data_IF_634447306801
#
_entry.id   IF_634447306801
#
_cell.length_a   1.000
_cell.length_b   1.000
_cell.length_c   1.000
_cell.angle_alpha   90.00
_cell.angle_beta   90.00
_cell.angle_gamma   90.00
#
_symmetry.space_group_name_H-M   'P 1'
#
loop_
_entity.id
_entity.type
_entity.pdbx_description
1 polymer ?
#
# COMPACT_ATOMS: atom_id res chain seq x y z
N UNK A 1 -14.46 -8.55 -33.92
CA UNK A 1 -13.94 -7.30 -33.57
C UNK A 1 -13.27 -7.98 -32.59
N UNK A 2 -11.83 -7.41 -32.81
CA UNK A 2 -11.03 -7.91 -31.74
C UNK A 2 -10.93 -6.98 -30.81
N UNK A 3 -11.27 -7.40 -29.38
CA UNK A 3 -11.26 -6.41 -28.43
C UNK A 3 -9.27 -6.41 -27.67
N UNK A 4 -9.20 -5.42 -28.71
CA UNK A 4 -7.99 -5.21 -27.80
C UNK A 4 -7.99 -4.88 -26.39
N UNK A 5 -6.98 -5.77 -25.68
CA UNK A 5 -7.11 -5.72 -23.81
C UNK A 5 -6.93 -4.33 -23.33
N UNK A 6 -7.79 -3.61 -22.85
CA UNK A 6 -7.82 -2.92 -22.19
C UNK A 6 -6.40 -2.11 -20.93
N UNK A 7 -6.14 -1.13 -20.99
CA UNK A 7 -5.04 -1.36 -19.82
C UNK A 7 -5.91 -1.13 -18.65
N UNK A 8 -4.70 -1.69 -17.43
CA UNK A 8 -5.28 -1.89 -16.64
C UNK A 8 -5.79 0.04 -15.25
N UNK A 9 -6.53 0.00 -14.89
CA UNK A 9 -6.18 1.50 -14.04
C UNK A 9 -5.36 1.53 -12.80
N UNK A 10 -4.91 2.57 -13.40
CA UNK A 10 -3.39 3.01 -12.81
C UNK A 10 -3.30 4.40 -11.65
N UNK A 11 -2.99 3.48 -10.41
CA UNK A 11 -3.80 4.45 -8.71
C UNK A 11 -1.99 5.27 -8.88
N UNK A 12 -1.86 5.90 -8.36
CA UNK A 12 -1.19 6.99 -7.47
C UNK A 12 -1.18 6.52 -5.45
N UNK A 13 0.34 6.05 -5.35
CA UNK A 13 -0.11 6.61 -3.67
C UNK A 13 0.25 7.78 -3.37
N UNK A 14 -0.31 8.15 -2.27
CA UNK A 14 -0.46 9.60 -1.62
C UNK A 14 1.08 9.97 -0.77
N UNK A 15 1.52 9.14 -0.57
CA UNK A 15 3.30 9.07 -0.12
C UNK A 15 3.95 10.68 -0.29
N UNK A 16 3.70 10.48 -2.04
CA UNK A 16 4.27 11.24 -2.36
C UNK A 16 3.80 12.83 -2.32
N UNK A 17 2.56 12.96 -2.48
CA UNK A 17 2.07 14.04 -1.90
C UNK A 17 1.73 14.59 -0.58
N UNK A 18 2.38 14.07 0.47
CA UNK A 18 2.36 14.27 1.76
C UNK A 18 3.96 14.50 2.57
N UNK A 19 3.89 15.39 3.73
CA UNK A 19 5.22 15.72 4.01
C UNK A 19 5.56 14.95 5.61
N UNK A 20 4.61 14.32 5.81
CA UNK A 20 4.68 13.42 6.92
C UNK A 20 3.85 11.88 7.19
N UNK A 21 3.98 11.76 5.36
CA UNK A 21 3.90 10.16 4.63
C UNK A 21 2.11 10.06 4.80
N UNK A 22 1.17 11.26 5.55
CA UNK A 22 -0.54 10.20 6.03
C UNK A 22 -1.31 11.18 5.07
N UNK A 23 -2.14 10.52 4.87
CA UNK A 23 -3.33 11.95 3.90
C UNK A 23 -3.77 12.98 5.29
N UNK A 24 -3.93 12.41 6.40
CA UNK A 24 -4.40 13.51 7.79
C UNK A 24 -2.27 13.47 8.29
N UNK A 25 -2.39 14.09 8.48
CA UNK A 25 -0.58 13.92 9.67
C UNK A 25 -2.03 13.31 11.27
N UNK A 26 -0.50 12.87 11.77
CA UNK A 26 -0.90 12.61 13.26
C UNK A 26 -1.27 14.02 13.92
N UNK A 27 -2.89 13.96 14.69
CA UNK A 27 -2.94 14.79 15.56
C UNK A 27 -3.66 15.88 14.62
N UNK A 28 -3.89 15.79 13.45
CA UNK A 28 -4.91 16.86 12.29
C UNK A 28 -6.32 16.74 12.41
N UNK A 29 -7.14 17.80 12.81
CA UNK A 29 -8.63 17.24 13.09
C UNK A 29 -8.96 17.29 11.74
N UNK A 30 -10.39 16.80 11.87
CA UNK A 30 -11.14 16.79 10.20
C UNK A 30 -11.67 18.09 10.22
N UNK A 31 -11.41 19.08 10.65
CA UNK A 31 -11.97 20.23 10.39
C UNK A 31 -11.05 21.31 9.77
N UNK A 32 -10.06 20.45 9.43
CA UNK A 32 -9.16 21.67 8.39
C UNK A 32 -9.37 21.71 7.14
N UNK A 33 -9.88 22.71 6.54
CA UNK A 33 -10.51 23.48 5.61
C UNK A 33 -9.63 23.38 4.64
N UNK A 34 -8.64 23.95 5.06
CA UNK A 34 -7.93 23.92 3.74
C UNK A 34 -7.03 22.87 3.42
N UNK A 35 -6.59 22.00 4.45
CA UNK A 35 -6.22 20.37 4.41
C UNK A 35 -6.51 20.07 3.37
N UNK A 36 -8.21 19.79 3.74
CA UNK A 36 -9.18 18.75 2.39
C UNK A 36 -8.88 19.31 1.16
N UNK A 37 -9.06 20.91 1.25
CA UNK A 37 -9.18 21.94 -0.20
C UNK A 37 -7.66 21.20 -1.07
N UNK A 38 -6.42 20.96 0.05
CA UNK A 38 -5.25 20.72 -0.93
C UNK A 38 -5.52 19.40 -1.39
N UNK A 39 -5.97 18.51 -0.38
CA UNK A 39 -6.03 17.13 -1.05
C UNK A 39 -6.83 16.77 -2.55
N UNK A 40 -8.11 17.65 -2.32
CA UNK A 40 -8.89 17.71 -3.67
C UNK A 40 -7.94 18.42 -4.73
N UNK A 41 -7.36 19.76 -4.31
CA UNK A 41 -6.59 19.94 -5.67
C UNK A 41 -5.47 19.47 -6.33
N UNK A 42 -5.02 18.43 -5.67
CA UNK A 42 -4.33 17.08 -5.88
C UNK A 42 -5.06 16.31 -6.09
N UNK A 43 -5.81 15.46 -6.27
CA UNK A 43 -7.24 14.65 -6.75
C UNK A 43 -7.19 14.97 -7.84
N UNK A 44 -8.14 16.34 -8.25
CA UNK A 44 -8.02 17.26 -9.66
C UNK A 44 -6.98 17.34 -10.43
N UNK A 45 -5.85 17.32 -10.03
CA UNK A 45 -4.83 17.41 -10.90
C UNK A 45 -3.90 16.03 -11.74
N UNK A 46 -3.62 15.31 -10.67
CA UNK A 46 -3.63 13.44 -11.09
C UNK A 46 -4.58 12.98 -11.77
N UNK A 47 -6.11 13.39 -11.49
CA UNK A 47 -7.11 12.80 -12.62
C UNK A 47 -6.82 13.04 -13.99
N UNK A 48 -6.69 14.72 -13.98
CA UNK A 48 -6.26 15.51 -15.27
C UNK A 48 -5.36 14.82 -16.22
N UNK A 49 -3.99 14.35 -15.15
CA UNK A 49 -2.69 13.40 -15.85
C UNK A 49 -2.86 11.74 -16.16
N UNK A 50 -4.21 11.61 -15.60
CA UNK A 50 -4.75 10.73 -16.08
C UNK A 50 -4.74 9.53 -15.02
N UNK A 51 -4.16 9.03 -13.76
CA UNK A 51 -4.79 8.12 -12.95
C UNK A 51 -6.10 8.17 -12.54
N UNK A 52 -6.75 6.98 -12.47
CA UNK A 52 -7.84 6.43 -12.12
C UNK A 52 -8.25 6.62 -10.50
N UNK A 53 -7.47 6.60 -9.61
CA UNK A 53 -7.55 6.31 -8.66
C UNK A 53 -6.06 6.83 -7.99
N UNK A 54 -6.64 6.67 -6.37
CA UNK A 54 -5.51 7.02 -5.24
C UNK A 54 -4.98 6.16 -4.30
N UNK A 55 -4.33 5.92 -3.56
CA UNK A 55 -3.83 5.42 -2.54
C UNK A 55 -3.80 6.07 -1.19
N UNK A 56 -4.41 5.94 -0.68
CA UNK A 56 -3.98 6.91 0.79
C UNK A 56 -3.58 6.09 1.96
N UNK A 57 -2.26 6.43 2.12
CA UNK A 57 -1.73 6.05 3.50
C UNK A 57 -2.69 6.71 4.84
N UNK A 58 -2.60 5.92 5.72
CA UNK A 58 -3.93 5.91 6.94
C UNK A 58 -2.87 6.18 8.18
N UNK A 59 -2.91 7.62 8.91
CA UNK A 59 -2.12 7.58 9.48
C UNK A 59 -2.16 6.76 11.14
N UNK A 60 -1.48 6.14 11.95
CA UNK A 60 -1.38 5.50 13.10
C UNK A 60 -2.47 6.02 14.12
N UNK A 61 -3.11 5.86 14.97
CA UNK A 61 -3.52 6.20 16.17
C UNK A 61 -2.96 5.51 17.64
N UNK A 62 -3.04 6.20 18.28
CA UNK A 62 -2.96 5.50 19.83
C UNK A 62 -3.96 5.16 20.45
N UNK A 63 -5.07 5.88 20.35
CA UNK A 63 -6.57 5.87 20.79
C UNK A 63 -6.95 4.64 20.54
N UNK A 64 -7.97 4.42 21.55
CA UNK A 64 -8.83 3.11 21.28
C UNK A 64 -10.30 2.88 20.83
N UNK A 65 -10.20 4.51 20.91
CA UNK A 65 -11.69 5.15 20.01
C UNK A 65 -11.49 5.61 19.04
N UNK A 66 -11.92 4.62 18.14
CA UNK A 66 -11.63 5.09 16.45
C UNK A 66 -12.81 5.83 15.83
N UNK A 67 -13.81 5.71 16.63
CA UNK A 67 -15.18 7.16 15.87
C UNK A 67 -14.50 8.30 15.44
N UNK A 68 -14.03 8.74 16.09
CA UNK A 68 -13.51 9.88 15.49
C UNK A 68 -12.37 9.90 14.23
N UNK A 69 -11.92 8.94 14.27
CA UNK A 69 -10.80 8.51 13.20
C UNK A 69 -11.66 8.49 11.99
N UNK A 70 -12.51 7.22 11.76
CA UNK A 70 -13.65 6.86 10.91
C UNK A 70 -14.04 7.94 10.52
N UNK A 71 -15.19 8.60 11.11
CA UNK A 71 -15.77 10.20 11.44
C UNK A 71 -14.97 10.91 10.01
N UNK A 72 -13.76 11.36 10.50
CA UNK A 72 -12.84 12.37 10.20
C UNK A 72 -12.88 11.50 8.31
N UNK A 73 -12.30 10.68 8.25
CA UNK A 73 -12.53 10.13 6.73
C UNK A 73 -13.67 10.23 5.82
N UNK A 74 -15.36 9.70 6.98
CA UNK A 74 -16.02 10.07 6.31
C UNK A 74 -16.37 11.28 5.46
N UNK A 75 -15.76 12.13 6.22
CA UNK A 75 -16.03 13.51 6.35
C UNK A 75 -15.30 13.98 4.81
N UNK A 76 -13.90 13.44 4.63
CA UNK A 76 -12.86 14.06 3.30
C UNK A 76 -13.96 12.99 2.40
N UNK A 77 -14.82 11.97 2.38
CA UNK A 77 -15.08 11.35 1.46
C UNK A 77 -16.32 11.78 0.62
N UNK A 78 -17.31 12.06 1.60
CA UNK A 78 -17.91 13.46 2.14
C UNK A 78 -17.59 15.00 0.57
N UNK A 79 -16.28 15.50 1.43
CA UNK A 79 -16.02 16.56 0.91
C UNK A 79 -15.38 16.60 -0.64
N UNK A 80 -14.50 15.21 -0.63
CA UNK A 80 -14.47 14.80 -1.95
C UNK A 80 -15.79 14.94 -3.18
N UNK A 81 -16.41 13.92 -2.45
CA UNK A 81 -18.07 13.81 -3.51
C UNK A 81 -18.54 15.32 -3.79
N UNK A 82 -18.57 16.38 -3.03
CA UNK A 82 -18.99 17.37 -2.77
C UNK A 82 -17.97 18.25 -3.90
N UNK A 83 -16.95 18.06 -4.58
CA UNK A 83 -15.92 18.27 -5.48
C UNK A 83 -16.06 17.95 -6.96
N UNK A 84 -16.89 17.20 -7.62
CA UNK A 84 -17.45 16.67 -8.44
C UNK A 84 -16.36 15.12 -8.96
N UNK A 85 -15.87 14.59 -7.93
CA UNK A 85 -14.83 13.95 -7.54
C UNK A 85 -15.15 12.22 -7.11
N UNK A 86 -16.76 12.37 -7.44
CA UNK A 86 -17.27 10.87 -6.78
C UNK A 86 -17.01 9.20 -7.29
N UNK A 87 -16.58 9.85 -8.95
CA UNK A 87 -16.47 8.65 -9.38
C UNK A 87 -14.67 7.86 -9.12
N UNK A 88 -13.79 9.01 -8.34
CA UNK A 88 -12.29 8.57 -7.77
C UNK A 88 -12.36 7.62 -7.54
N UNK A 89 -11.35 6.08 -7.53
CA UNK A 89 -11.23 4.87 -6.55
C UNK A 89 -10.08 4.95 -5.85
N UNK A 90 -10.25 4.87 -4.73
CA UNK A 90 -9.39 4.92 -3.12
C UNK A 90 -9.29 3.49 -3.02
N UNK A 91 -7.82 3.03 -3.17
CA UNK A 91 -7.24 2.03 -2.04
C UNK A 91 -6.52 2.49 -0.46
N UNK A 92 -6.40 2.04 0.82
CA UNK A 92 -6.11 2.29 1.46
C UNK A 92 -4.59 1.60 1.77
N UNK A 93 -3.59 2.60 2.41
CA UNK A 93 -2.00 1.67 2.93
C UNK A 93 -2.61 2.02 4.60
N UNK A 94 -1.94 0.51 5.17
CA UNK A 94 -2.73 0.84 6.70
C UNK A 94 -1.28 -0.31 7.11
N UNK A 95 -0.36 0.07 8.40
CA UNK A 95 0.35 -0.95 9.08
C UNK A 95 -0.12 -1.05 10.79
N UNK A 96 0.04 -2.42 10.98
CA UNK A 96 0.26 -2.86 12.15
C UNK A 96 1.06 -2.11 13.04
N UNK A 97 0.99 -1.89 14.05
CA UNK A 97 1.67 -0.50 14.93
C UNK A 97 2.38 -2.16 16.48
N UNK A 98 3.39 -1.04 16.73
CA UNK A 98 3.52 -2.30 18.24
C UNK A 98 2.66 -2.06 19.18
N UNK A 99 1.47 -0.49 19.30
CA UNK A 99 0.57 -1.21 20.58
C UNK A 99 -0.82 -1.67 19.88
N UNK A 100 -0.93 -1.81 18.48
CA UNK A 100 -1.92 -3.34 17.80
C UNK A 100 -1.52 -3.96 17.25
N UNK A 101 -0.95 -4.87 17.69
CA UNK A 101 -0.04 -6.21 17.54
C UNK A 101 -0.54 -7.33 17.42
N UNK A 102 -1.21 -8.16 16.00
CA UNK A 102 -1.94 -9.12 15.52
C UNK A 102 -1.09 -10.16 15.87
N UNK A 103 0.40 -10.19 15.85
CA UNK A 103 1.35 -11.35 15.92
C UNK A 103 1.53 -11.40 17.41
N UNK A 104 1.48 -10.83 18.44
CA UNK A 104 1.76 -10.61 19.93
C UNK A 104 1.51 -12.15 20.52
N UNK A 105 2.32 -12.97 21.65
CA UNK A 105 1.64 -13.88 22.49
C UNK A 105 0.52 -13.24 23.68
N UNK A 106 0.49 -11.57 23.35
CA UNK A 106 -0.41 -11.56 24.64
C UNK A 106 -1.73 -11.26 23.99
N UNK A 107 -2.55 -12.30 24.27
CA UNK A 107 -4.17 -12.53 23.91
C UNK A 107 -4.89 -10.73 24.01
N UNK A 108 -4.26 -9.85 24.98
CA UNK A 108 -5.28 -8.87 25.05
C UNK A 108 -4.55 -7.66 23.66
N UNK A 109 -3.24 -7.59 23.39
CA UNK A 109 -2.64 -6.95 22.53
C UNK A 109 -3.30 -7.32 21.12
N UNK A 110 -3.46 -8.37 21.10
CA UNK A 110 -4.17 -9.10 19.85
C UNK A 110 -5.98 -8.73 19.52
N UNK A 111 -6.32 -8.70 20.47
CA UNK A 111 -7.62 -8.30 20.78
C UNK A 111 -7.69 -6.51 20.40
N UNK A 112 -6.87 -5.82 20.86
CA UNK A 112 -6.97 -4.15 20.58
C UNK A 112 -6.27 -4.65 19.21
N UNK A 113 -5.87 -5.29 18.43
CA UNK A 113 -4.99 -5.02 17.27
C UNK A 113 -5.60 -5.04 16.49
N UNK A 114 -6.99 -6.63 16.53
CA UNK A 114 -8.35 -7.04 15.60
C UNK A 114 -9.17 -5.61 15.55
N UNK A 115 -9.49 -4.90 17.30
CA UNK A 115 -10.18 -3.96 16.77
C UNK A 115 -9.69 -2.85 16.35
N UNK A 116 -8.66 -2.69 16.47
CA UNK A 116 -8.02 -1.52 15.33
C UNK A 116 -7.78 -1.46 13.97
N UNK A 117 -7.65 -2.76 13.56
CA UNK A 117 -7.55 -3.17 12.23
C UNK A 117 -8.67 -3.11 11.94
N UNK A 118 -10.23 -3.49 12.17
CA UNK A 118 -11.12 -3.43 12.03
C UNK A 118 -11.41 -2.06 11.79
N UNK A 119 -11.41 -1.61 12.76
CA UNK A 119 -11.59 0.20 12.13
C UNK A 119 -10.82 0.75 11.11
N UNK A 120 -9.93 0.41 10.63
CA UNK A 120 -8.97 0.62 9.14
C UNK A 120 -9.57 0.30 8.11
N UNK A 121 -10.33 -0.87 8.11
CA UNK A 121 -11.29 -1.16 7.60
C UNK A 121 -13.01 -0.64 7.44
N UNK A 122 -12.86 -0.41 8.80
CA UNK A 122 -14.11 0.70 7.94
C UNK A 122 -13.88 2.17 8.06
N UNK A 123 -12.51 2.61 8.21
CA UNK A 123 -12.03 3.89 7.14
C UNK A 123 -12.07 3.30 5.67
N UNK A 124 -11.48 2.58 5.65
CA UNK A 124 -11.22 2.02 3.40
C UNK A 124 -12.71 2.02 3.28
N UNK A 125 -14.21 1.06 3.76
CA UNK A 125 -14.97 1.79 3.40
C UNK A 125 -15.72 2.80 2.97
N UNK A 126 -15.21 3.42 4.41
CA UNK A 126 -15.80 5.06 4.41
C UNK A 126 -15.51 5.87 3.06
N UNK A 127 -14.47 5.78 2.94
CA UNK A 127 -13.89 6.32 1.56
C UNK A 127 -13.95 5.67 0.34
N UNK A 128 -15.35 4.82 0.34
CA UNK A 128 -15.58 4.07 -0.70
C UNK A 128 -14.39 2.94 -1.48
N UNK A 129 -13.10 3.07 -0.64
CA UNK A 129 -12.52 1.92 -0.80
C UNK A 129 -12.99 0.46 -0.96
N UNK A 130 -12.23 -0.52 -1.90
CA UNK A 130 -12.31 -2.35 -2.16
C UNK A 130 -10.98 -2.67 -1.48
N UNK A 131 -9.77 -1.77 -1.37
CA UNK A 131 -8.93 -2.65 -1.25
C UNK A 131 -7.72 -1.73 0.42
N UNK A 132 -7.77 -2.51 1.11
CA UNK A 132 -6.89 -1.71 2.22
C UNK A 132 -5.54 -2.60 1.99
N UNK A 133 -4.49 -1.95 2.10
CA UNK A 133 -3.50 -2.84 1.90
C UNK A 133 -2.58 -2.57 2.73
N UNK A 134 -1.01 -3.36 3.02
CA UNK A 134 0.00 -2.75 4.10
C UNK A 134 0.55 -4.00 4.65
N UNK A 135 2.15 -3.52 5.55
CA UNK A 135 2.31 -4.78 6.90
C UNK A 135 1.08 -4.88 7.77
N UNK A 136 0.28 -5.97 7.59
CA UNK A 136 -0.78 -5.94 8.87
C UNK A 136 -0.25 -7.01 9.45
N UNK A 137 0.42 -7.72 9.66
CA UNK A 137 1.03 -9.22 10.53
C UNK A 137 1.81 -8.99 11.27
N UNK A 138 3.20 -8.59 11.07
CA UNK A 138 4.07 -8.07 11.93
C UNK A 138 3.94 -6.28 12.15
N UNK A 139 4.00 -5.89 13.47
CA UNK A 139 4.36 -4.52 13.30
C UNK A 139 5.64 -3.70 12.27
N UNK A 140 5.25 -3.00 11.59
CA UNK A 140 6.51 -2.07 11.40
C UNK A 140 7.29 -1.90 12.22
N UNK A 141 9.03 -2.25 11.92
CA UNK A 141 9.95 -1.31 12.60
C UNK A 141 11.02 -2.19 12.67
N UNK A 142 12.27 -1.86 12.61
CA UNK A 142 13.06 -2.87 13.25
C UNK A 142 13.41 -3.35 14.16
N UNK A 143 13.75 -4.74 14.04
CA UNK A 143 14.06 -5.99 15.02
C UNK A 143 15.58 -5.64 15.69
N UNK A 144 15.85 -5.22 16.93
CA UNK A 144 17.17 -5.24 17.17
C UNK A 144 17.53 -6.85 16.94
N UNK A 145 18.50 -7.15 16.44
CA UNK A 145 19.56 -8.98 16.68
C UNK A 145 19.84 -9.24 15.59
N UNK A 146 20.96 -10.28 15.63
CA UNK A 146 21.64 -10.85 14.51
C UNK A 146 20.50 -12.02 13.84
N UNK A 147 20.57 -12.31 12.63
CA UNK A 147 19.76 -13.40 12.77
C UNK A 147 20.28 -14.72 13.20
N UNK A 148 19.04 -15.46 14.18
CA UNK A 148 19.81 -16.61 14.27
C UNK A 148 18.56 -17.62 14.27
N UNK A 149 18.59 -19.10 14.56
CA UNK A 149 17.37 -20.29 15.07
C UNK A 149 16.38 -19.95 15.46
N UNK A 150 16.72 -18.97 17.08
CA UNK A 150 16.23 -18.50 17.86
C UNK A 150 15.10 -17.47 17.46
N UNK A 151 15.76 -16.81 16.39
CA UNK A 151 14.66 -15.77 15.88
C UNK A 151 14.08 -16.37 14.93
N UNK A 152 14.50 -17.21 13.98
CA UNK A 152 13.45 -18.09 13.43
C UNK A 152 12.17 -18.51 13.97
N UNK A 153 12.06 -19.18 15.17
CA UNK A 153 11.25 -19.68 15.86
C UNK A 153 10.50 -19.01 16.79
N UNK A 154 10.88 -17.54 16.56
CA UNK A 154 9.76 -16.24 17.64
C UNK A 154 8.86 -16.08 16.47
N UNK A 155 9.55 -15.46 15.07
CA UNK A 155 8.93 -15.21 14.13
C UNK A 155 7.45 -16.11 14.04
N UNK A 156 7.83 -17.73 13.48
CA UNK A 156 7.06 -18.65 13.36
C UNK A 156 5.97 -18.30 14.65
N UNK A 157 6.20 -18.32 15.54
CA UNK A 157 5.44 -17.87 16.77
C UNK A 157 4.32 -16.75 16.58
N UNK A 158 4.86 -15.78 16.28
CA UNK A 158 4.48 -14.20 15.25
C UNK A 158 3.53 -14.75 14.71
N UNK A 159 4.01 -15.45 13.65
CA UNK A 159 2.86 -15.92 12.21
C UNK A 159 1.46 -16.58 13.05
N UNK A 160 1.78 -17.65 14.02
CA UNK A 160 0.87 -18.55 14.43
C UNK A 160 -0.11 -17.61 15.32
N UNK A 161 0.40 -17.02 15.87
CA UNK A 161 -0.84 -16.00 17.07
C UNK A 161 -1.30 -14.96 15.46
N UNK A 162 -0.72 -14.52 15.22
CA UNK A 162 -1.91 -13.54 13.91
C UNK A 162 -2.28 -14.42 12.95
N UNK A 163 -2.55 -15.63 12.62
CA UNK A 163 -3.29 -16.08 11.88
C UNK A 163 -5.38 -16.19 11.85
N UNK A 164 -5.49 -16.40 13.64
CA UNK A 164 -6.57 -16.62 14.11
C UNK A 164 -7.22 -14.84 13.85
N UNK A 165 -6.07 -13.66 14.18
CA UNK A 165 -7.02 -12.37 14.11
C UNK A 165 -6.64 -12.28 12.02
N UNK A 166 -6.11 -12.61 11.82
CA UNK A 166 -6.25 -12.24 9.85
C UNK A 166 -7.72 -13.40 9.66
N UNK A 167 -7.96 -14.38 10.46
CA UNK A 167 -8.95 -15.25 9.68
C UNK A 167 -10.43 -14.29 9.79
N UNK A 168 -10.85 -14.06 11.28
CA UNK A 168 -11.73 -12.75 11.67
C UNK A 168 -11.29 -11.67 11.42
N UNK A 169 -10.40 -10.62 11.12
CA UNK A 169 -10.44 -9.80 10.26
C UNK A 169 -11.17 -10.11 8.56
N UNK A 170 -10.37 -10.81 8.24
CA UNK A 170 -10.99 -11.39 6.87
C UNK A 170 -12.14 -11.58 6.52
N UNK A 171 -13.26 -11.83 7.55
CA UNK A 171 -14.66 -12.33 7.93
C UNK A 171 -15.60 -10.83 7.90
N UNK A 172 -14.80 -9.73 8.72
CA UNK A 172 -15.03 -8.75 8.91
C UNK A 172 -15.20 -7.82 7.80
N UNK A 173 -13.83 -8.07 7.01
CA UNK A 173 -13.45 -6.95 5.74
C UNK A 173 -14.16 -7.89 4.53
N UNK A 174 -15.16 -8.96 4.63
CA UNK A 174 -16.06 -9.64 3.40
C UNK A 174 -17.67 -9.19 3.81
N UNK A 175 -17.78 -8.36 4.57
CA UNK A 175 -19.24 -7.91 5.43
C UNK A 175 -18.88 -6.79 4.95
N UNK A 176 -18.04 -5.96 4.69
CA UNK A 176 -17.27 -4.24 4.13
C UNK A 176 -17.58 -4.18 2.79
N UNK A 177 -17.15 -5.65 2.07
CA UNK A 177 -16.55 -6.02 1.11
C UNK A 177 -14.77 -4.90 0.64
N UNK A 178 -14.35 -5.31 1.51
CA UNK A 178 -13.15 -4.80 1.62
C UNK A 178 -12.21 -5.92 1.62
N UNK A 179 -11.28 -5.86 0.38
CA UNK A 179 -10.38 -6.73 0.29
C UNK A 179 -9.18 -6.73 1.39
N UNK A 180 -8.34 -7.21 1.85
CA UNK A 180 -7.10 -7.26 2.57
C UNK A 180 -5.87 -7.98 1.99
N UNK A 181 -4.93 -6.97 1.36
CA UNK A 181 -4.01 -7.24 0.86
C UNK A 181 -2.51 -7.28 1.60
N UNK A 182 -2.29 -8.20 2.15
CA UNK A 182 -0.74 -8.23 3.14
C UNK A 182 0.36 -7.23 2.11
N UNK A 183 0.98 -7.26 2.69
CA UNK A 183 2.69 -6.09 2.01
C UNK A 183 3.54 -7.08 2.60
N UNK A 184 4.24 -8.09 1.80
CA UNK A 184 5.88 -8.24 2.05
C UNK A 184 6.45 -6.90 2.40
N UNK A 185 7.41 -6.65 3.19
CA UNK A 185 8.22 -5.28 3.21
C UNK A 185 9.56 -5.96 3.26
N UNK A 186 10.43 -5.25 2.90
CA UNK A 186 12.32 -5.14 3.21
C UNK A 186 12.33 -5.86 4.75
N UNK A 187 13.78 -6.21 4.83
CA UNK A 187 13.90 -6.82 5.96
C UNK A 187 14.95 -5.77 6.70
N UNK A 188 14.78 -4.48 6.69
CA UNK A 188 15.39 -3.68 7.04
C UNK A 188 13.59 -3.09 7.96
N UNK A 189 12.78 -2.82 7.33
CA UNK A 189 11.28 -2.46 7.56
C UNK A 189 10.99 -3.32 8.91
N UNK A 190 10.70 -4.54 8.71
CA UNK A 190 9.76 -5.48 9.31
C UNK A 190 10.86 -6.95 9.16
N UNK A 191 11.12 -7.69 10.82
CA UNK A 191 11.58 -9.18 10.79
C UNK A 191 10.98 -10.57 9.74
N UNK A 192 9.73 -9.78 9.33
CA UNK A 192 8.90 -10.66 8.20
C UNK A 192 7.40 -10.23 8.16
N UNK A 193 6.40 -10.70 7.03
CA UNK A 193 6.98 -11.57 6.20
C UNK A 193 7.39 -10.74 4.65
N UNK A 194 9.04 -11.14 4.59
CA UNK A 194 9.69 -10.22 3.64
C UNK A 194 9.88 -10.57 2.33
N UNK A 195 9.33 -12.02 1.98
CA UNK A 195 8.99 -12.44 1.06
C UNK A 195 7.59 -12.82 0.39
N UNK A 196 7.46 -13.41 -0.72
CA UNK A 196 6.49 -13.84 -1.47
C UNK A 196 5.54 -15.30 -1.16
N UNK A 197 7.32 -16.20 -1.18
CA UNK A 197 7.41 -17.50 -0.27
C UNK A 197 7.29 -17.65 1.36
N UNK A 198 7.20 -16.61 2.31
CA UNK A 198 6.58 -17.03 3.46
C UNK A 198 5.21 -16.39 3.41
N UNK A 199 4.72 -15.51 2.97
CA UNK A 199 3.42 -15.33 2.95
C UNK A 199 2.66 -16.09 2.24
N UNK A 200 2.67 -16.69 1.31
CA UNK A 200 2.31 -17.90 0.70
C UNK A 200 2.40 -19.04 2.09
N UNK A 201 3.02 -19.12 2.65
CA UNK A 201 3.00 -20.35 3.29
C UNK A 201 2.14 -19.82 4.88
N UNK A 202 2.23 -18.34 5.17
CA UNK A 202 1.62 -17.84 6.33
C UNK A 202 -0.18 -17.83 5.59
N UNK A 203 -0.60 -17.89 4.40
CA UNK A 203 -1.21 -18.17 4.08
C UNK A 203 -2.45 -19.20 4.31
N UNK A 204 -1.74 -20.30 4.41
CA UNK A 204 -1.88 -21.78 4.28
C UNK A 204 -2.61 -21.91 5.98
N UNK A 205 -2.58 -21.24 6.87
CA UNK A 205 -3.49 -20.67 8.03
C UNK A 205 -4.21 -20.03 8.04
N UNK A 206 -4.74 -19.24 6.72
CA UNK A 206 -5.74 -18.44 6.82
C UNK A 206 -6.71 -18.60 5.77
N UNK A 207 -8.15 -18.94 6.11
CA UNK A 207 -8.95 -19.81 5.60
C UNK A 207 -9.58 -18.40 4.36
N UNK A 208 -9.86 -17.28 4.94
CA UNK A 208 -10.73 -16.32 4.40
C UNK A 208 -9.96 -15.87 3.33
N UNK A 209 -10.54 -16.07 2.25
CA UNK A 209 -9.63 -15.34 0.68
C UNK A 209 -9.78 -14.06 0.63
N UNK A 210 -10.81 -13.06 1.57
CA UNK A 210 -10.48 -11.70 1.93
C UNK A 210 -9.16 -11.12 2.21
N UNK A 211 -8.42 -12.09 2.67
CA UNK A 211 -6.62 -12.11 3.19
C UNK A 211 -5.97 -12.34 2.22
N UNK A 212 -5.18 -11.29 1.32
CA UNK A 212 -4.49 -11.75 0.21
C UNK A 212 -2.97 -11.53 -0.01
N UNK A 213 -2.42 -11.14 -0.57
CA UNK A 213 -1.53 -10.01 -1.27
C UNK A 213 -1.30 -8.71 -2.00
N UNK A 214 -0.72 -7.92 -1.75
CA UNK A 214 0.43 -6.85 -2.81
C UNK A 214 1.34 -7.35 -2.89
N UNK A 215 1.55 -7.08 -4.28
CA UNK A 215 3.38 -7.07 -4.62
C UNK A 215 3.30 -6.14 -5.08
N UNK A 216 4.43 -4.93 -4.67
CA UNK A 216 5.58 -4.43 -4.78
C UNK A 216 6.56 -4.58 -5.08
N UNK A 217 7.27 -3.82 -6.30
CA UNK A 217 7.85 -4.42 -7.16
C UNK A 217 9.67 -4.12 -6.43
N UNK A 218 9.70 -3.07 -5.38
CA UNK A 218 10.37 -2.05 -5.16
C UNK A 218 11.24 -3.28 -3.69
N UNK A 219 9.81 -4.32 -3.09
CA UNK A 219 10.18 -5.09 -2.11
C UNK A 219 10.77 -6.62 -2.78
N UNK A 220 10.25 -6.75 -3.62
CA UNK A 220 10.44 -8.08 -4.83
C UNK A 220 12.30 -8.04 -5.52
N UNK A 221 12.22 -6.94 -5.65
CA UNK A 221 14.03 -6.23 -6.19
C UNK A 221 14.86 -6.60 -5.74
N UNK A 222 14.18 -6.03 -3.99
CA UNK A 222 15.23 -6.19 -2.69
C UNK A 222 15.69 -7.20 -1.72
N UNK A 223 14.44 -7.93 -1.87
CA UNK A 223 14.33 -9.14 -0.95
C UNK A 223 13.59 -10.70 -1.35
N UNK A 224 13.00 -10.50 -2.92
CA UNK A 224 12.29 -11.60 -3.84
C UNK A 224 13.49 -12.83 -3.62
N UNK A 225 12.40 -14.05 -4.03
CA UNK A 225 13.19 -15.20 -4.25
C UNK A 225 13.74 -15.24 -5.88
N UNK A 226 13.64 -14.17 -6.38
CA UNK A 226 14.51 -14.04 -7.72
C UNK A 226 12.98 -14.40 -9.12
N UNK A 227 13.28 -13.89 -9.96
CA UNK A 227 12.38 -14.18 -11.92
C UNK A 227 11.63 -15.17 -11.43
N UNK A 228 12.28 -16.67 -11.66
CA UNK A 228 11.82 -17.58 -12.06
C UNK A 228 10.55 -17.92 -11.00
N UNK A 229 10.75 -17.81 -9.67
CA UNK A 229 10.28 -18.37 -8.36
C UNK A 229 8.93 -17.41 -8.41
N UNK A 230 9.26 -15.80 -9.00
CA UNK A 230 8.45 -14.41 -8.67
C UNK A 230 7.36 -15.43 -9.40
N UNK A 231 7.33 -15.90 -10.79
CA UNK A 231 6.27 -15.84 -12.00
C UNK A 231 5.79 -17.30 -11.21
N UNK A 232 6.50 -18.09 -10.85
CA UNK A 232 5.44 -18.92 -10.22
C UNK A 232 4.72 -18.83 -8.98
N UNK A 233 4.66 -18.00 -8.60
CA UNK A 233 4.16 -17.31 -7.04
C UNK A 233 3.45 -16.92 -7.50
N UNK A 234 3.24 -15.63 -8.45
CA UNK A 234 2.46 -14.83 -9.35
C UNK A 234 1.10 -15.43 -9.34
N UNK A 235 1.31 -16.63 -10.59
CA UNK A 235 0.22 -17.62 -10.19
C UNK A 235 -0.92 -18.38 -9.53
N UNK A 236 0.48 -18.75 -8.61
CA UNK A 236 -0.01 -19.53 -7.48
C UNK A 236 -0.97 -18.64 -7.07
N UNK A 237 -0.92 -17.62 -6.11
CA UNK A 237 -1.64 -16.46 -5.84
C UNK A 237 -3.10 -16.08 -6.60
N UNK A 238 -2.76 -15.57 -7.72
CA UNK A 238 -4.19 -15.45 -8.74
C UNK A 238 -5.02 -16.97 -8.55
N UNK A 239 -4.19 -18.23 -8.96
CA UNK A 239 -4.94 -19.56 -8.50
C UNK A 239 -5.44 -19.54 -7.54
N UNK A 240 -5.58 -19.46 -6.21
CA UNK A 240 -5.76 -19.41 -5.18
C UNK A 240 -6.31 -18.41 -4.74
N UNK A 241 -7.05 -16.90 -5.50
CA UNK A 241 -7.69 -15.83 -5.78
C UNK A 241 -7.45 -15.15 -4.24
N UNK A 242 -5.88 -14.63 -3.97
CA UNK A 242 -5.33 -14.13 -3.47
C UNK A 242 -4.38 -13.05 -3.83
N UNK A 243 -4.42 -12.80 -4.82
CA UNK A 243 -3.21 -11.74 -5.90
C UNK A 243 -4.26 -10.82 -5.79
N UNK A 244 -4.56 -9.65 -4.68
CA UNK A 244 -5.48 -8.66 -4.70
C UNK A 244 -4.73 -6.93 -4.55
N UNK A 245 -3.51 -6.63 -5.04
CA UNK A 245 -3.30 -5.67 -5.29
C UNK A 245 -1.45 -5.81 -6.21
N UNK A 246 -1.93 -4.76 -6.82
CA UNK A 246 0.04 -4.31 -7.16
C UNK A 246 0.54 -2.76 -7.09
N UNK A 247 1.84 -2.96 -6.78
CA UNK A 247 2.11 -1.92 -6.49
C UNK A 247 3.76 -1.72 -7.80
N UNK A 248 3.66 -1.07 -8.38
CA UNK A 248 5.15 -0.43 -9.03
C UNK A 248 6.09 0.62 -8.21
N UNK A 249 6.73 0.23 -7.72
CA UNK A 249 7.91 0.85 -6.75
C UNK A 249 9.21 0.99 -7.26
N UNK A 250 10.20 2.06 -7.42
CA UNK A 250 11.73 1.83 -7.82
C UNK A 250 12.11 1.62 -6.68
N UNK A 251 13.41 0.28 -6.42
CA UNK A 251 14.19 0.20 -4.64
C UNK A 251 14.45 1.55 -4.23
N UNK A 252 14.47 2.48 -4.86
CA UNK A 252 14.67 3.64 -4.54
C UNK A 252 13.92 4.64 -4.06
N UNK A 253 12.77 4.21 -3.99
CA UNK A 253 11.11 4.99 -3.69
C UNK A 253 11.33 6.37 -4.32
N UNK A 254 12.31 6.62 -5.58
CA UNK A 254 12.35 7.81 -6.01
C UNK A 254 11.77 7.77 -7.58
N UNK A 255 11.45 8.81 -8.39
CA UNK A 255 11.53 8.64 -9.70
C UNK A 255 11.10 7.51 -10.40
N UNK A 256 10.14 7.11 -11.21
CA UNK A 256 9.78 5.64 -11.71
C UNK A 256 10.60 5.72 -12.98
N UNK A 257 10.50 6.81 -13.65
CA UNK A 257 11.05 7.02 -15.34
C UNK A 257 12.24 6.86 -15.14
N UNK A 258 13.36 7.40 -14.45
CA UNK A 258 14.33 7.66 -13.77
C UNK A 258 15.31 6.36 -13.36
N UNK A 259 14.20 5.49 -12.54
CA UNK A 259 14.96 3.99 -11.78
C UNK A 259 14.92 2.94 -13.10
N UNK A 260 15.99 1.67 -12.25
CA UNK A 260 16.37 0.89 -13.23
C UNK A 260 15.23 0.30 -12.25
N UNK A 261 14.82 -0.60 -12.69
CA UNK A 261 12.94 -1.34 -12.82
C UNK A 261 13.41 -2.46 -14.20
N UNK A 262 13.17 -4.15 -13.51
CA UNK A 262 12.99 -5.31 -14.29
C UNK A 262 11.62 -5.64 -14.93
N UNK A 263 11.26 -4.38 -15.47
CA UNK A 263 10.00 -4.18 -16.22
C UNK A 263 9.26 -5.62 -16.52
N UNK A 264 10.32 -6.30 -17.49
CA UNK A 264 9.72 -7.24 -18.06
C UNK A 264 9.29 -8.37 -17.43
N UNK A 265 10.42 -8.85 -16.58
CA UNK A 265 10.11 -9.98 -15.28
C UNK A 265 9.14 -9.60 -14.59
N UNK A 266 8.72 -8.40 -13.89
CA UNK A 266 7.65 -8.34 -13.53
C UNK A 266 6.50 -7.95 -13.46
N UNK A 267 6.34 -7.38 -14.90
CA UNK A 267 5.10 -6.90 -15.27
C UNK A 267 4.62 -8.22 -16.61
N UNK A 268 5.25 -9.27 -16.82
CA UNK A 268 4.97 -9.95 -17.45
C UNK A 268 4.20 -11.41 -17.01
N UNK A 269 4.48 -11.66 -15.30
CA UNK A 269 4.02 -12.69 -15.10
C UNK A 269 2.60 -11.96 -14.20
N UNK A 270 2.61 -10.71 -14.12
CA UNK A 270 0.93 -9.78 -13.36
C UNK A 270 0.40 -9.98 -14.53
N UNK A 271 0.65 -9.47 -15.68
CA UNK A 271 -0.39 -9.41 -16.40
C UNK A 271 -0.86 -10.24 -17.23
N UNK A 272 -0.34 -11.21 -17.19
CA UNK A 272 -1.15 -12.71 -17.52
C UNK A 272 -2.29 -13.07 -16.57
N UNK A 273 -2.47 -13.07 -15.25
CA UNK A 273 -3.24 -13.05 -14.12
C UNK A 273 -4.09 -12.37 -13.74
N UNK A 274 -3.57 -11.23 -13.79
CA UNK A 274 -4.23 -9.98 -12.68
C UNK A 274 -4.72 -8.78 -13.63
N UNK A 275 -5.84 -8.57 -13.34
CA UNK A 275 -7.00 -7.69 -13.69
C UNK A 275 -7.76 -6.15 -12.97
N UNK A 276 -6.96 -6.53 -11.97
CA UNK A 276 -6.95 -5.26 -10.87
C UNK A 276 -6.04 -3.89 -11.17
N UNK A 277 -6.24 -3.03 -10.29
CA UNK A 277 -5.71 -1.79 -10.70
C UNK A 277 -4.27 -1.51 -10.32
N UNK A 278 -3.19 -1.22 -10.82
CA UNK A 278 -1.82 -1.10 -10.84
C UNK A 278 -1.21 0.62 -9.60
N UNK A 279 -0.70 0.78 -9.02
CA UNK A 279 -0.41 1.63 -8.49
C UNK A 279 0.97 1.81 -8.65
N UNK A 280 1.25 3.41 -8.67
CA UNK A 280 2.48 3.83 -8.58
C UNK A 280 2.45 4.35 -7.45
N UNK A 281 3.83 3.24 -6.81
CA UNK A 281 4.22 4.15 -5.70
C UNK A 281 5.79 4.81 -5.54
N UNK A 282 5.70 6.18 -5.16
CA UNK A 282 6.96 7.33 -5.02
C UNK A 282 6.56 7.52 -3.61
N UNK A 283 7.87 7.81 -2.84
CA UNK A 283 7.57 8.94 -1.45
C UNK A 283 8.32 9.88 -1.82
N UNK A 284 7.80 10.78 -0.97
CA UNK A 284 8.14 11.94 -0.79
C UNK A 284 9.38 12.02 0.70
N UNK A 285 9.38 10.96 1.71
CA UNK A 285 10.38 10.53 2.81
C UNK A 285 9.42 9.11 3.11
N UNK A 286 10.75 8.26 4.32
CA UNK A 286 10.52 7.23 4.95
C UNK A 286 9.97 7.64 6.26
N UNK A 287 9.14 7.02 6.48
CA UNK A 287 9.05 7.65 8.02
C UNK A 287 10.14 7.31 9.33
N UNK A 288 10.89 6.26 9.13
CA UNK A 288 12.12 5.81 10.33
C UNK A 288 13.60 7.05 9.42
N UNK A 289 13.57 7.75 8.64
CA UNK A 289 14.03 8.40 7.86
C UNK A 289 14.09 9.66 7.57
N UNK A 290 12.82 10.06 8.02
CA UNK A 290 12.44 11.41 7.10
C UNK A 290 13.27 12.92 6.94
N UNK A 291 13.88 12.57 7.95
CA UNK A 291 14.55 14.36 7.86
C UNK A 291 15.68 13.85 6.71
N UNK A 292 16.83 12.59 6.76
CA UNK A 292 17.45 12.61 6.35
C UNK A 292 17.90 12.16 4.67
N UNK A 293 16.41 11.77 4.47
CA UNK A 293 15.93 11.35 3.09
C UNK A 293 15.46 12.24 2.50
N UNK A 294 15.00 13.30 3.40
CA UNK A 294 14.33 14.58 2.36
C UNK A 294 15.25 15.80 2.48
N UNK A 295 16.35 15.39 2.98
CA UNK A 295 17.19 16.03 2.63
C UNK A 295 18.09 15.47 1.80
N UNK A 296 18.49 14.56 1.68
CA UNK A 296 19.86 13.87 0.88
C UNK A 296 19.06 12.85 -0.63
N UNK A 297 17.76 12.92 -0.45
CA UNK A 297 16.82 11.78 -1.66
C UNK A 297 16.07 13.06 -2.42
N UNK A 298 15.16 13.50 -1.91
CA UNK A 298 14.31 14.60 -2.57
C UNK A 298 14.51 15.01 -3.83
N UNK A 299 14.11 14.50 -4.72
CA UNK A 299 14.30 15.14 -6.22
C UNK A 299 13.07 16.21 -6.88
N UNK A 300 11.91 16.13 -5.91
CA UNK A 300 10.85 16.86 -6.71
C UNK A 300 10.22 17.79 -5.26
N UNK A 301 9.70 18.88 -5.31
CA UNK A 301 9.08 19.69 -4.46
C UNK A 301 7.36 19.64 -4.40
N UNK A 302 6.92 19.51 -3.47
CA UNK A 302 5.02 18.86 -3.48
C UNK A 302 4.32 20.87 -3.44
N UNK A 303 3.32 20.99 -4.36
CA UNK A 303 2.79 21.57 -5.08
C UNK A 303 1.89 22.03 -3.68
N UNK A 304 1.65 23.44 -2.77
CA UNK A 304 0.58 23.72 -2.40
C UNK A 304 0.60 23.45 -0.47
N UNK A 305 2.93 22.67 -0.62
CA UNK A 305 3.30 22.67 0.54
C UNK A 305 4.76 23.00 0.68
N UNK A 306 4.89 22.83 -0.29
CA UNK A 306 7.14 23.45 -0.39
C UNK A 306 6.90 24.29 -1.43
N UNK A 307 7.74 25.54 -0.59
CA UNK A 307 8.82 26.57 -1.94
C UNK A 307 8.96 25.81 -3.47
N UNK A 308 8.33 26.37 -4.27
CA UNK A 308 9.26 25.22 -5.61
C UNK A 308 10.88 25.68 -5.34
N UNK A 309 12.10 24.85 -6.18
CA UNK A 309 13.18 24.86 -6.20
C UNK A 309 13.79 24.50 -7.71
N UNK A 310 14.67 24.39 -7.79
CA UNK A 310 15.51 23.38 -9.36
C UNK A 310 14.98 22.21 -9.40
N UNK A 311 14.22 21.41 -8.81
CA UNK A 311 14.07 20.13 -8.94
C UNK A 311 12.18 20.05 -9.98
N UNK A 312 11.88 19.28 -10.30
CA UNK A 312 9.93 19.37 -11.14
C UNK A 312 9.86 19.08 -9.79
N UNK A 313 8.28 19.61 -10.19
CA UNK A 313 7.24 19.36 -8.95
C UNK A 313 7.03 17.84 -8.95
N UNK A 314 6.32 17.17 -7.62
CA UNK A 314 5.37 15.82 -7.59
C UNK A 314 4.54 16.04 -8.69
N UNK A 315 3.87 16.80 -9.44
CA UNK A 315 3.01 16.61 -10.61
C UNK A 315 4.11 15.72 -11.79
N UNK A 316 4.94 16.74 -12.13
CA UNK A 316 5.62 16.35 -13.14
C UNK A 316 6.11 15.04 -13.17
N UNK A 317 6.77 14.51 -11.89
CA UNK A 317 6.64 13.35 -11.58
C UNK A 317 6.22 12.27 -11.76
N UNK A 318 4.44 12.60 -11.46
CA UNK A 318 3.32 11.41 -11.72
C UNK A 318 3.26 11.71 -13.06
N UNK A 319 3.14 12.36 -14.04
CA UNK A 319 3.15 12.64 -15.46
C UNK A 319 4.06 11.23 -15.80
N UNK A 320 5.22 11.93 -15.51
CA UNK A 320 5.98 10.75 -16.15
C UNK A 320 6.31 9.12 -15.67
N UNK A 321 5.80 9.31 -14.58
CA UNK A 321 5.81 8.18 -13.42
C UNK A 321 3.92 6.81 -14.46
N UNK A 322 3.12 8.04 -15.15
CA UNK A 322 2.06 7.10 -15.07
C UNK A 322 2.40 6.63 -17.10
N UNK A 323 3.01 7.99 -17.83
CA UNK A 323 3.68 7.44 -19.01
C UNK A 323 4.23 6.14 -19.03
N UNK A 324 5.85 6.51 -18.37
CA UNK A 324 6.42 4.97 -17.87
C UNK A 324 5.77 3.64 -17.66
N UNK A 325 4.63 3.75 -16.81
CA UNK A 325 3.96 2.56 -16.26
C UNK A 325 3.28 2.23 -18.04
N UNK A 326 2.86 3.07 -18.37
CA UNK A 326 1.61 2.84 -19.46
C UNK A 326 2.20 2.32 -20.28
N UNK A 327 3.45 3.06 -20.90
CA UNK A 327 4.13 2.41 -22.13
C UNK A 327 4.47 0.95 -21.84
N UNK A 328 5.43 0.68 -20.49
CA UNK A 328 5.97 -0.68 -20.94
C UNK A 328 4.69 -1.81 -20.41
N UNK A 329 3.54 -1.62 -19.65
CA UNK A 329 1.91 -2.23 -19.67
C UNK A 329 2.01 -2.23 -21.09
N UNK A 330 1.48 -1.69 -22.18
CA UNK A 330 1.69 -1.70 -23.24
C UNK A 330 2.37 -2.74 -24.47
N UNK A 331 3.78 -2.72 -23.60
CA UNK A 331 4.73 -3.91 -24.93
C UNK A 331 4.45 -5.09 -24.24
N UNK A 332 3.82 -5.07 -22.74
CA UNK A 332 3.69 -6.84 -22.69
C UNK A 332 2.18 -6.86 -23.12
N UNK A 333 1.22 -6.16 -22.86
CA UNK A 333 -0.31 -6.27 -23.26
C UNK A 333 0.03 -7.02 -24.97
N UNK A 334 0.68 -6.41 -25.80
CA UNK A 334 0.86 -6.52 -26.97
C UNK A 334 1.96 -7.91 -27.47
N UNK A 335 1.93 -8.73 -26.19
CA UNK A 335 2.88 -10.04 -26.55
C UNK A 335 2.25 -10.90 -25.87
N UNK A 336 1.40 -10.47 -24.98
CA UNK A 336 0.46 -11.68 -24.83
C UNK A 336 -0.77 -12.46 -25.75
#
# INVERSE_FOLDING_TARGET
>A
MSNSPSLPDIYISFFMFTTDMFVFPINMESTDVDHKKLLVDHLKKLKDIGYSGFEFPIAPTSEEDFSQDIQKYKELREYIDAKELSDVKISTNVGATETFDPSSSDSQKQEKALTYLKSRVDITAALGGEIMMGPIVIPYGVFPGIWSDQLQEHLKGRYDNAKPILNELGKYAQEKNVKLAIEPITHWETPGPNKLSQLIEFLKGVESKQVGVVIDSAHEILDGDGPEKFSQQVAYLAQQQRLHYIQVSPPDRGALHTSWLPWQEFLTPVLKVYKGPIAVEIFNAIPAFVDSLRLSRRKFWIPGQDNPNSYPSAYEIAEEAIKATKKEITKFIGSL
#
